data_IF_437040048599
#
_entry.id   IF_437040048599
#
_cell.length_a   1.000
_cell.length_b   1.000
_cell.length_c   1.000
_cell.angle_alpha   90.00
_cell.angle_beta   90.00
_cell.angle_gamma   90.00
#
_symmetry.space_group_name_H-M   'P 1'
#
loop_
_entity.id
_entity.type
_entity.pdbx_description
1 polymer ?
#
# COMPACT_ATOMS: atom_id res chain seq x y z
N UNK A 1 -0.22 7.21 22.45
CA UNK A 1 0.13 7.66 20.94
C UNK A 1 -0.08 6.59 20.10
N UNK A 2 -1.41 6.45 19.03
CA UNK A 2 -1.40 5.27 18.07
C UNK A 2 -0.46 5.37 17.32
N UNK A 3 0.65 4.21 17.50
CA UNK A 3 1.75 3.46 16.30
C UNK A 3 0.67 3.23 15.37
N UNK A 4 1.34 3.27 14.19
CA UNK A 4 0.50 2.97 12.93
C UNK A 4 1.85 1.96 12.45
N UNK A 5 1.68 1.00 11.26
CA UNK A 5 2.93 0.18 10.54
C UNK A 5 3.88 1.57 9.97
N UNK A 6 4.97 0.70 9.65
CA UNK A 6 6.08 2.11 9.54
C UNK A 6 7.04 0.88 8.55
N UNK A 7 7.23 2.10 7.56
CA UNK A 7 8.64 1.50 6.68
C UNK A 7 10.42 1.26 7.58
N UNK A 8 10.79 0.01 7.86
CA UNK A 8 12.00 -0.24 8.76
C UNK A 8 13.09 -0.10 7.12
N UNK A 9 12.82 -0.49 6.38
CA UNK A 9 14.13 -0.77 5.39
C UNK A 9 13.43 -0.95 4.08
N UNK A 10 14.21 -0.35 3.35
CA UNK A 10 14.27 -0.22 2.20
C UNK A 10 15.40 -0.40 1.15
N UNK A 11 14.99 -1.85 0.38
CA UNK A 11 16.13 -2.06 -0.68
C UNK A 11 16.43 -2.07 -2.33
N UNK A 12 17.08 -1.57 -2.67
CA UNK A 12 16.66 -1.32 -3.94
C UNK A 12 18.13 -2.10 -4.97
N UNK A 13 17.13 -2.34 -6.10
CA UNK A 13 17.73 -3.15 -7.46
C UNK A 13 17.77 -2.64 -8.30
N UNK A 14 18.43 -2.33 -9.34
CA UNK A 14 17.89 -1.60 -10.98
C UNK A 14 18.42 -2.75 -11.61
N UNK A 15 17.24 -3.07 -12.58
CA UNK A 15 17.65 -4.76 -13.40
C UNK A 15 17.09 -3.89 -14.80
N UNK A 16 17.41 -4.30 -15.99
CA UNK A 16 17.25 -4.03 -17.40
C UNK A 16 17.04 -2.60 -17.43
N UNK A 17 17.54 -1.50 -16.28
CA UNK A 17 17.03 -0.03 -16.70
C UNK A 17 16.00 0.28 -15.93
N UNK A 18 15.04 -0.97 -14.95
CA UNK A 18 13.53 -1.19 -14.69
C UNK A 18 14.42 -0.98 -12.83
N UNK A 19 13.72 0.21 -12.04
CA UNK A 19 13.57 0.35 -10.26
C UNK A 19 13.02 -0.85 -9.84
N UNK A 20 13.57 -1.79 -8.75
CA UNK A 20 13.13 -2.82 -7.93
C UNK A 20 13.11 -1.92 -6.72
N UNK A 21 12.27 -1.71 -5.73
CA UNK A 21 11.88 -1.47 -4.52
C UNK A 21 11.25 -2.71 -3.39
N UNK A 22 12.24 -2.70 -2.41
CA UNK A 22 11.16 -3.92 -1.76
C UNK A 22 11.58 -3.09 -0.44
N UNK A 23 9.87 -2.85 0.27
CA UNK A 23 9.87 -2.15 1.49
C UNK A 23 9.46 -2.54 2.34
N UNK A 24 10.25 -3.01 3.01
CA UNK A 24 10.09 -3.91 4.63
C UNK A 24 9.27 -2.91 5.80
N UNK A 25 7.88 -3.71 5.80
CA UNK A 25 6.62 -2.91 6.46
C UNK A 25 6.42 -3.96 7.84
N UNK A 26 6.72 -2.78 9.23
CA UNK A 26 6.50 -3.89 10.17
C UNK A 26 4.95 -3.17 10.64
N UNK A 27 4.29 -3.93 11.08
CA UNK A 27 2.82 -3.60 11.61
C UNK A 27 2.89 -3.89 13.43
N UNK A 28 3.43 -2.90 13.65
CA UNK A 28 3.49 -2.60 15.15
C UNK A 28 2.60 -2.63 16.01
N UNK A 29 1.26 -2.80 15.21
CA UNK A 29 -0.14 -2.61 15.81
C UNK A 29 -0.57 -3.96 16.38
N UNK A 30 -1.34 -3.87 17.40
CA UNK A 30 -1.84 -4.83 18.80
C UNK A 30 -2.71 -5.92 17.18
N UNK A 31 -3.20 -5.05 16.37
CA UNK A 31 -3.76 -5.63 15.29
C UNK A 31 -3.79 -6.04 14.18
N UNK A 32 -4.21 -7.07 12.71
CA UNK A 32 -4.11 -6.95 11.40
C UNK A 32 -4.10 -5.89 10.92
N UNK A 33 -2.96 -5.47 10.40
CA UNK A 33 -3.36 -4.05 9.31
C UNK A 33 -3.40 -4.40 7.78
N UNK A 34 -4.06 -3.55 7.31
CA UNK A 34 -4.23 -3.45 5.52
C UNK A 34 -3.02 -2.37 5.19
N UNK A 35 -2.07 -2.89 4.32
CA UNK A 35 -0.91 -1.60 3.81
C UNK A 35 -0.81 -1.97 2.55
N UNK A 36 -0.67 -0.84 1.85
CA UNK A 36 -0.42 -0.83 0.20
C UNK A 36 0.48 0.08 0.04
N UNK A 37 1.74 0.09 -0.93
CA UNK A 37 2.78 0.93 -1.17
C UNK A 37 3.00 1.81 -2.65
N UNK A 38 3.23 2.82 -2.41
CA UNK A 38 3.04 4.09 -3.81
C UNK A 38 4.74 4.37 -3.89
N UNK A 39 4.72 3.97 -5.02
CA UNK A 39 6.29 4.64 -5.72
C UNK A 39 5.91 6.43 -6.22
N UNK A 40 6.47 7.20 -6.27
CA UNK A 40 6.74 8.42 -7.24
C UNK A 40 7.69 9.12 -7.52
N UNK A 41 7.51 9.51 -8.55
CA UNK A 41 9.38 9.91 -9.06
C UNK A 41 8.95 11.41 -8.34
N UNK A 42 9.85 11.99 -8.59
CA UNK A 42 10.59 13.67 -7.60
C UNK A 42 9.94 14.58 -7.96
N UNK A 43 8.69 14.68 -8.66
CA UNK A 43 7.93 15.32 -9.32
C UNK A 43 6.52 14.95 -8.04
N UNK A 44 6.44 14.38 -7.77
CA UNK A 44 5.20 13.27 -7.24
C UNK A 44 4.18 12.70 -8.27
N UNK A 45 4.46 11.76 -9.00
CA UNK A 45 3.61 11.78 -10.23
C UNK A 45 3.86 10.07 -10.16
N UNK A 46 2.56 9.06 -9.85
CA UNK A 46 2.48 8.35 -9.32
C UNK A 46 3.22 7.13 -9.97
N UNK A 47 4.68 6.37 -9.83
CA UNK A 47 5.25 5.59 -11.41
C UNK A 47 3.81 4.29 -10.83
N UNK A 48 4.25 3.27 -9.71
CA UNK A 48 3.28 2.00 -8.99
C UNK A 48 2.95 1.82 -7.65
N UNK A 49 2.09 1.11 -7.47
CA UNK A 49 1.93 0.97 -6.07
C UNK A 49 1.09 -0.79 -6.17
N UNK A 50 1.83 -1.29 -4.92
CA UNK A 50 1.44 -2.23 -4.63
C UNK A 50 0.78 -2.83 -3.31
N UNK A 51 -0.02 -4.05 -3.12
CA UNK A 51 -0.69 -4.56 -4.39
C UNK A 51 -1.73 -3.88 -4.92
N UNK A 52 -1.67 -4.29 -6.75
CA UNK A 52 -2.60 -3.40 -7.10
C UNK A 52 -4.04 -3.43 -6.98
N UNK A 53 -4.03 -4.81 -6.86
CA UNK A 53 -5.84 -5.36 -6.59
C UNK A 53 -6.75 -5.25 -5.49
N UNK A 54 -5.35 -5.41 -4.28
CA UNK A 54 -6.55 -5.78 -2.84
C UNK A 54 -5.16 -5.41 -1.91
N UNK A 55 -5.76 -4.72 -1.18
CA UNK A 55 -4.80 -4.09 -0.04
C UNK A 55 -3.53 -5.85 0.87
N UNK A 56 -2.33 -5.39 1.64
CA UNK A 56 -2.03 -6.43 1.89
C UNK A 56 -2.14 -6.53 3.67
N UNK A 57 -2.87 -7.82 4.02
CA UNK A 57 -2.99 -7.66 5.37
C UNK A 57 -1.37 -8.19 5.96
N UNK A 58 -0.95 -7.43 7.11
CA UNK A 58 -0.29 -8.00 7.83
C UNK A 58 -0.41 -8.05 9.29
N UNK A 59 0.38 -9.26 9.60
CA UNK A 59 -0.44 -9.59 10.72
C UNK A 59 0.31 -8.76 11.93
N UNK A 60 -0.09 -8.58 13.47
CA UNK A 60 0.53 -7.86 14.75
C UNK A 60 1.46 -7.89 15.13
N UNK A 61 2.54 -7.13 15.35
CA UNK A 61 4.30 -7.66 15.41
C UNK A 61 4.64 -8.58 13.94
N UNK A 62 4.37 -8.27 12.72
CA UNK A 62 4.91 -9.18 11.71
C UNK A 62 5.30 -8.30 10.77
N UNK A 63 6.19 -8.83 10.07
CA UNK A 63 6.87 -7.97 8.94
C UNK A 63 6.37 -8.93 7.55
N UNK A 64 6.56 -7.76 6.27
CA UNK A 64 5.83 -8.21 5.21
C UNK A 64 7.17 -7.40 4.01
N UNK A 65 7.52 -7.98 3.06
CA UNK A 65 8.20 -6.84 1.99
C UNK A 65 7.00 -6.77 1.11
N UNK A 66 6.82 -5.81 0.75
CA UNK A 66 6.03 -5.01 -0.40
C UNK A 66 7.12 -4.95 -1.53
N UNK A 67 6.98 -5.47 -2.86
CA UNK A 67 7.46 -5.12 -4.00
C UNK A 67 7.58 -3.93 -4.72
N UNK A 68 8.01 -2.81 -5.02
CA UNK A 68 7.23 -1.97 -6.14
C UNK A 68 8.07 -1.62 -7.25
N UNK A 69 8.06 -1.24 -8.31
CA UNK A 69 8.42 -1.01 -9.30
C UNK A 69 8.48 0.24 -10.93
N UNK A 70 9.39 0.45 -11.64
CA UNK A 70 8.72 1.45 -12.25
C UNK A 70 7.75 0.96 -13.46
N UNK A 71 7.98 -0.28 -13.66
CA UNK A 71 7.37 -1.02 -14.94
C UNK A 71 7.65 -0.82 -16.42
N UNK A 72 8.68 -0.57 -16.41
CA UNK A 72 9.38 -0.08 -17.73
C UNK A 72 8.36 1.13 -18.46
N UNK A 73 7.28 1.91 -17.69
CA UNK A 73 6.71 2.88 -18.01
C UNK A 73 7.60 4.18 -18.46
N UNK A 74 8.62 4.11 -17.97
CA UNK A 74 8.82 5.43 -18.01
C UNK A 74 10.34 5.63 -18.49
N UNK A 75 10.52 4.72 -19.62
CA UNK A 75 12.20 4.38 -20.20
C UNK A 75 13.33 4.09 -19.44
N UNK A 76 14.59 4.10 -19.53
CA UNK A 76 15.69 2.96 -18.92
C UNK A 76 16.12 4.49 -17.61
N UNK A 77 15.84 4.04 -16.50
CA UNK A 77 16.27 4.63 -15.79
C UNK A 77 17.72 5.07 -15.69
N UNK A 78 18.21 5.51 -16.60
CA UNK A 78 19.30 6.09 -16.85
C UNK A 78 19.58 7.54 -16.83
N UNK A 79 18.48 8.39 -17.29
CA UNK A 79 18.07 9.72 -17.50
C UNK A 79 17.43 10.05 -15.86
N UNK A 80 17.63 9.61 -14.96
CA UNK A 80 16.60 9.28 -13.34
C UNK A 80 17.24 10.56 -12.94
N UNK A 81 18.86 10.20 -12.43
CA UNK A 81 19.63 10.56 -11.42
C UNK A 81 19.30 11.47 -10.40
N UNK A 82 17.78 10.10 -9.73
CA UNK A 82 16.83 11.39 -9.05
C UNK A 82 16.34 10.57 -7.85
N UNK A 83 15.70 11.58 -7.26
CA UNK A 83 15.22 11.19 -6.09
C UNK A 83 13.38 10.52 -6.40
N UNK A 84 13.14 9.26 -5.44
CA UNK A 84 11.80 8.71 -6.18
C UNK A 84 11.28 8.80 -4.77
N UNK A 85 10.21 9.08 -4.30
CA UNK A 85 9.19 8.68 -2.81
C UNK A 85 8.36 8.01 -2.87
N UNK A 86 8.70 7.00 -1.32
CA UNK A 86 7.54 6.19 -1.46
C UNK A 86 7.15 6.74 0.16
N UNK A 87 5.73 5.68 -0.69
CA UNK A 87 4.60 6.29 0.51
C UNK A 87 4.22 4.62 1.00
N UNK A 88 3.75 4.52 2.63
CA UNK A 88 3.05 3.54 2.81
C UNK A 88 1.66 4.13 3.65
N UNK A 89 0.56 3.74 2.47
CA UNK A 89 -0.43 3.83 3.22
C UNK A 89 -1.37 2.75 4.12
N UNK A 90 -2.38 3.26 5.05
CA UNK A 90 -2.95 2.17 5.06
C UNK A 90 -4.58 2.42 4.42
N UNK A 91 -5.49 1.59 5.14
CA UNK A 91 -6.82 1.45 4.29
C UNK A 91 -7.78 2.67 4.84
N UNK A 92 -8.20 3.28 3.83
CA UNK A 92 -9.26 4.45 4.10
C UNK A 92 -8.09 5.62 3.56
N UNK A 93 -6.77 5.72 2.86
CA UNK A 93 -5.55 6.50 2.61
C UNK A 93 -4.75 7.15 3.29
N UNK A 94 -5.07 6.77 4.15
CA UNK A 94 -4.16 7.11 5.72
C UNK A 94 -2.73 7.50 5.28
N UNK A 95 -1.98 8.35 5.08
CA UNK A 95 -0.84 7.96 5.08
C UNK A 95 -0.17 7.56 6.18
N UNK A 96 0.90 6.27 6.81
CA UNK A 96 1.53 6.29 7.89
C UNK A 96 3.22 6.47 8.09
N UNK A 97 3.28 6.07 6.76
CA UNK A 97 5.19 6.49 6.59
C UNK A 97 5.41 7.20 5.52
N UNK A 98 6.10 7.84 4.72
CA UNK A 98 6.96 8.07 3.74
C UNK A 98 8.57 8.09 4.18
N UNK A 99 9.14 7.74 2.52
CA UNK A 99 10.87 7.58 2.96
C UNK A 99 10.83 8.00 1.34
N UNK A 100 12.16 8.94 1.41
CA UNK A 100 12.74 9.13 -0.02
C UNK A 100 13.88 8.46 0.02
N UNK A 101 14.27 7.51 -1.44
CA UNK A 101 14.94 6.79 -1.65
C UNK A 101 15.91 7.83 -3.61
N UNK A 102 16.87 7.90 -3.21
CA UNK A 102 17.85 8.61 -3.84
C UNK A 102 18.60 7.88 -4.20
N UNK A 103 18.92 7.28 -6.12
CA UNK A 103 19.80 6.59 -7.00
C UNK A 103 21.23 7.21 -6.92
N UNK A 104 21.99 6.63 -6.30
CA UNK A 104 23.14 7.22 -6.18
C UNK A 104 23.95 7.25 -7.85
N UNK A 105 24.62 8.41 -7.95
CA UNK A 105 24.77 9.03 -9.08
C UNK A 105 25.80 7.96 -9.89
N UNK A 106 26.23 7.01 -9.09
CA UNK A 106 27.20 6.03 -10.29
C UNK A 106 26.42 5.20 -11.35
N UNK A 107 26.51 5.64 -12.45
CA UNK A 107 26.61 5.46 -13.88
C UNK A 107 26.43 3.39 -13.38
N UNK A 108 25.07 3.23 -13.15
CA UNK A 108 25.19 1.31 -13.19
C UNK A 108 26.00 1.15 -14.73
N UNK A 109 27.15 0.51 -14.74
CA UNK A 109 27.64 -0.03 -15.93
C UNK A 109 26.70 -1.35 -16.20
N UNK A 110 26.08 -1.41 -17.18
CA UNK A 110 25.73 -2.58 -17.91
C UNK A 110 26.50 -3.89 -17.26
N UNK A 111 27.49 -4.30 -17.17
CA UNK A 111 28.16 -5.00 -16.29
C UNK A 111 28.13 -5.93 -15.50
N UNK A 112 27.69 -4.69 -14.43
CA UNK A 112 27.68 -4.49 -12.84
C UNK A 112 26.30 -5.22 -12.60
N UNK A 113 25.49 -5.45 -13.12
CA UNK A 113 24.21 -6.19 -12.74
C UNK A 113 24.64 -7.87 -12.89
N UNK A 114 25.10 -8.12 -11.81
CA UNK A 114 25.07 -9.46 -11.62
C UNK A 114 23.25 -9.72 -11.45
N UNK A 115 23.20 -10.80 -11.67
CA UNK A 115 22.05 -11.17 -11.87
C UNK A 115 21.15 -11.62 -10.33
N UNK A 116 20.73 -11.41 -9.11
CA UNK A 116 20.46 -12.35 -8.25
C UNK A 116 19.63 -12.85 -7.79
N UNK A 117 18.94 -13.49 -9.48
CA UNK A 117 17.89 -14.85 -9.14
C UNK A 117 18.65 -15.72 -10.41
N UNK A 118 19.98 -15.98 -10.33
CA UNK A 118 20.34 -17.55 -10.17
C UNK A 118 20.11 -17.44 -8.86
N UNK A 119 19.71 -18.31 -8.15
CA UNK A 119 19.14 -19.51 -7.17
C UNK A 119 19.39 -20.83 -7.81
N UNK A 120 20.03 -21.56 -8.02
CA UNK A 120 20.36 -22.61 -8.35
C UNK A 120 18.82 -23.75 -8.50
N UNK A 121 18.13 -23.95 -9.01
CA UNK A 121 16.96 -24.62 -8.73
C UNK A 121 17.71 -25.94 -8.57
N UNK A 122 17.48 -26.43 -7.35
CA UNK A 122 17.96 -27.68 -6.59
C UNK A 122 16.17 -28.42 -6.87
N UNK A 123 16.20 -28.93 -8.09
CA UNK A 123 14.94 -29.79 -8.38
C UNK A 123 15.36 -30.95 -7.63
N UNK A 124 15.02 -31.24 -6.08
CA UNK A 124 14.79 -32.42 -5.45
C UNK A 124 13.85 -32.86 -4.68
N UNK A 125 12.70 -31.21 -4.02
CA UNK A 125 12.05 -32.07 -2.80
C UNK A 125 10.55 -32.08 -4.11
N UNK A 126 10.32 -33.63 -4.30
CA UNK A 126 9.30 -34.25 -4.34
C UNK A 126 7.76 -33.55 -3.23
N UNK A 127 6.97 -33.32 -3.92
CA UNK A 127 5.73 -32.65 -3.10
C UNK A 127 4.77 -33.28 -2.12
N UNK A 128 5.58 -33.34 -0.85
CA UNK A 128 4.38 -34.17 -0.08
C UNK A 128 3.36 -33.55 -0.25
N UNK A 129 2.03 -33.54 -0.79
CA UNK A 129 0.58 -32.87 -0.75
C UNK A 129 0.21 -32.94 0.27
N UNK A 130 0.28 -31.54 1.47
CA UNK A 130 -0.54 -31.39 2.06
C UNK A 130 -2.19 -31.81 2.33
N UNK A 131 -2.53 -32.50 3.50
CA UNK A 131 -3.59 -33.41 3.25
C UNK A 131 -4.35 -31.88 2.97
N UNK A 132 -5.52 -32.32 2.71
CA UNK A 132 -6.27 -30.34 2.32
C UNK A 132 -7.02 -30.71 3.51
N UNK A 133 -7.33 -30.13 4.48
CA UNK A 133 -8.10 -29.82 5.62
C UNK A 133 -8.64 -28.93 4.96
N UNK A 134 -10.53 -29.64 4.67
CA UNK A 134 -11.44 -27.92 4.26
C UNK A 134 -11.31 -27.09 5.20
N UNK A 135 -11.58 -25.78 4.74
CA UNK A 135 -11.35 -24.51 5.22
C UNK A 135 -12.78 -24.42 6.12
N UNK A 136 -12.70 -24.31 7.40
CA UNK A 136 -14.47 -24.05 7.68
C UNK A 136 -14.90 -23.16 7.37
N UNK A 137 -16.19 -23.38 6.24
CA UNK A 137 -17.07 -22.61 5.70
C UNK A 137 -17.71 -21.04 6.92
N UNK A 138 -17.36 -19.91 6.79
CA UNK A 138 -18.06 -19.03 7.88
C UNK A 138 -19.20 -19.47 7.24
N UNK A 139 -20.14 -19.84 8.71
CA UNK A 139 -21.58 -19.34 8.73
C UNK A 139 -22.11 -18.64 9.08
N UNK A 140 -22.78 -18.06 6.98
CA UNK A 140 -23.23 -17.06 7.69
C UNK A 140 -24.46 -16.94 8.03
N UNK A 141 -24.68 -16.09 8.99
CA UNK A 141 -25.79 -15.76 10.01
C UNK A 141 -26.75 -15.37 8.83
N UNK A 142 -28.01 -16.13 9.35
CA UNK A 142 -29.56 -16.13 8.71
C UNK A 142 -29.83 -14.40 8.06
N UNK A 143 -29.91 -14.27 6.68
CA UNK A 143 -30.17 -12.71 6.31
C UNK A 143 -31.54 -12.62 7.45
N UNK A 144 -32.08 -11.54 7.94
CA UNK A 144 -32.45 -11.00 8.71
C UNK A 144 -33.29 -9.76 7.86
N UNK A 145 -34.84 -10.25 7.03
CA UNK A 145 -34.70 -9.01 6.26
C UNK A 145 -34.88 -8.15 7.03
N UNK A 146 -34.89 -6.87 6.50
CA UNK A 146 -35.26 -5.30 7.21
C UNK A 146 -37.26 -5.33 7.08
N UNK A 147 -37.22 -5.54 8.40
CA UNK A 147 -38.75 -5.18 8.85
C UNK A 147 -39.00 -4.09 8.77
N UNK A 148 -40.17 -4.04 7.14
CA UNK A 148 -40.67 -2.89 6.79
C UNK A 148 -41.56 -1.88 8.09
N UNK A 149 -40.64 -0.70 8.89
CA UNK A 149 -40.96 -0.16 9.78
C UNK A 149 -41.71 0.66 8.64
N UNK A 150 -43.41 0.70 9.43
CA UNK A 150 -44.35 1.44 8.55
C UNK A 150 -43.60 2.97 9.27
N UNK A 151 -43.42 3.94 8.35
CA UNK A 151 -43.38 5.25 8.79
C UNK A 151 -44.87 5.98 9.12
N UNK A 152 -44.62 5.83 10.29
CA UNK A 152 -45.64 6.32 11.16
C UNK A 152 -45.22 7.96 10.95
N UNK A 153 -46.35 8.91 10.44
CA UNK A 153 -46.38 10.45 10.89
C UNK A 153 -45.81 11.45 11.55
N UNK A 154 -44.80 12.46 11.14
CA UNK A 154 -45.25 13.61 11.62
C UNK A 154 -43.99 14.13 12.69
N UNK A 155 -43.05 15.08 12.05
CA UNK A 155 -43.29 16.28 12.90
C UNK A 155 -42.42 17.16 12.17
N UNK A 156 -43.17 18.28 10.91
CA UNK A 156 -42.22 19.44 10.46
C UNK A 156 -42.28 20.19 11.42
N UNK A 157 -40.79 20.40 11.99
CA UNK A 157 -40.62 22.09 12.79
C UNK A 157 -39.96 22.84 11.50
N UNK A 158 -40.55 24.09 11.04
CA UNK A 158 -40.12 24.87 10.61
C UNK A 158 -39.77 25.60 11.67
N UNK A 159 -38.05 25.84 11.64
CA UNK A 159 -37.12 26.54 12.17
C UNK A 159 -37.09 27.93 12.05
N UNK A 160 -37.08 28.97 11.63
CA UNK A 160 -36.98 30.42 10.86
C UNK A 160 -35.29 30.86 11.95
N UNK A 161 -34.92 31.97 11.34
CA UNK A 161 -33.93 32.97 11.93
C UNK A 161 -32.53 32.28 11.94
N UNK A 162 -31.56 33.63 11.32
CA UNK A 162 -31.95 34.67 10.90
C UNK A 162 -30.82 35.15 9.97
N UNK A 163 -31.12 36.01 8.93
CA UNK A 163 -29.76 36.30 8.19
C UNK A 163 -29.50 37.23 9.13
N UNK A 164 -28.32 36.98 9.40
CA UNK A 164 -27.48 38.49 9.22
C UNK A 164 -26.52 39.36 8.37
N UNK A 165 -27.71 40.42 7.55
CA UNK A 165 -26.63 41.13 6.68
C UNK A 165 -25.67 42.75 7.56
N UNK A 166 -25.08 42.77 7.28
CA UNK A 166 -24.63 44.44 7.10
C UNK A 166 -23.93 44.76 8.45
N UNK A 167 -22.71 45.40 8.54
CA UNK A 167 -22.39 46.99 8.73
C UNK A 167 -20.92 46.93 9.06
N UNK A 168 -19.95 47.04 7.95
CA UNK A 168 -19.02 48.18 7.89
C UNK A 168 -18.10 48.84 9.32
N UNK A 169 -17.29 49.15 8.65
CA UNK A 169 -15.97 49.87 8.95
C UNK A 169 -15.23 49.67 7.99
N UNK A 170 -14.52 50.42 7.45
CA UNK A 170 -13.41 51.49 6.90
C UNK A 170 -11.92 50.98 7.27
#
# INVERSE_FOLDING_TARGET
>A
MTTYGMIETITQTITNGELFVNVNVLNDTPQTQEYRVFLYDAFGKLLDKEPDLFWKNVSKNSRKILKVSTNWKYGCIDDLGGAYKIRLLIQGNLIVDEKIVTLGTGKVSEGDIKDPFIDDENENASPVSPDLIPSPQPKIPPYIAPSTLGIGAGLLIAGAVALYFLTSKK
#
